data_IF_836067436778
#
_entry.id   IF_836067436778
#
_cell.length_a   1.000
_cell.length_b   1.000
_cell.length_c   1.000
_cell.angle_alpha   90.00
_cell.angle_beta   90.00
_cell.angle_gamma   90.00
#
_symmetry.space_group_name_H-M   'P 1'
#
loop_
_entity.id
_entity.type
_entity.pdbx_description
1 polymer ?
#
# COMPACT_ATOMS: atom_id res chain seq x y z
N UNK A 1 -12.12 28.75 23.12
CA UNK A 1 -12.24 28.31 21.89
C UNK A 1 -11.33 27.46 21.52
N UNK A 2 -11.60 26.02 21.42
CA UNK A 2 -10.51 25.53 20.17
C UNK A 2 -10.67 25.75 19.07
N UNK A 3 -9.02 25.94 18.92
CA UNK A 3 -9.15 26.13 17.05
C UNK A 3 -9.36 25.89 15.85
N UNK A 4 -10.54 25.95 15.06
CA UNK A 4 -11.51 24.90 14.55
C UNK A 4 -10.72 24.95 13.35
N UNK A 5 -9.96 26.23 13.13
CA UNK A 5 -9.65 26.49 11.94
C UNK A 5 -8.39 25.41 12.11
N UNK A 6 -7.12 25.31 12.88
CA UNK A 6 -6.58 24.53 12.54
C UNK A 6 -6.51 23.19 12.54
N UNK A 7 -7.84 22.43 13.12
CA UNK A 7 -8.03 21.50 13.46
C UNK A 7 -8.57 21.01 11.66
N UNK A 8 -9.63 21.73 11.19
CA UNK A 8 -9.74 21.37 9.88
C UNK A 8 -8.65 21.67 8.62
N UNK A 9 -7.62 22.22 8.88
CA UNK A 9 -6.69 22.47 8.05
C UNK A 9 -5.45 20.78 8.09
N UNK A 10 -5.61 20.18 9.37
CA UNK A 10 -4.63 19.36 9.92
C UNK A 10 -5.74 17.79 9.00
N UNK A 11 -7.27 17.86 9.20
CA UNK A 11 -8.13 17.72 9.16
C UNK A 11 -7.27 17.07 7.40
N UNK A 12 -7.82 18.14 6.71
CA UNK A 12 -7.82 18.52 5.11
C UNK A 12 -6.55 17.43 4.89
N UNK A 13 -5.19 17.63 5.27
CA UNK A 13 -4.23 17.44 5.54
C UNK A 13 -3.73 15.89 5.54
N UNK A 14 -4.20 15.13 6.90
CA UNK A 14 -4.72 14.01 6.94
C UNK A 14 -5.62 13.10 5.82
N UNK A 15 -6.67 14.00 5.59
CA UNK A 15 -7.44 13.44 4.09
C UNK A 15 -6.57 12.93 3.38
N UNK A 16 -5.91 14.11 2.60
CA UNK A 16 -4.78 14.02 1.34
C UNK A 16 -3.37 12.87 1.50
N UNK A 17 -2.85 12.57 2.82
CA UNK A 17 -1.83 12.16 3.13
C UNK A 17 -2.61 10.72 3.30
N UNK A 18 -3.78 10.42 3.72
CA UNK A 18 -4.36 8.64 3.98
C UNK A 18 -4.75 8.45 2.12
N UNK A 19 -5.03 9.26 1.09
CA UNK A 19 -5.19 9.10 -0.17
C UNK A 19 -4.14 8.59 -0.87
N UNK A 20 -3.11 9.31 -0.42
CA UNK A 20 -1.95 9.02 -0.63
C UNK A 20 -1.26 7.94 -0.34
N UNK A 21 -1.07 7.84 0.67
CA UNK A 21 -0.65 6.14 1.58
C UNK A 21 -1.37 5.12 0.60
N UNK A 22 -3.38 5.25 0.64
CA UNK A 22 -3.70 4.18 -0.41
C UNK A 22 -3.12 3.70 -1.89
N UNK A 23 -2.85 4.81 -2.39
CA UNK A 23 -2.56 4.55 -3.47
C UNK A 23 -0.76 4.56 -3.71
N UNK A 24 -0.49 4.77 -2.89
CA UNK A 24 1.15 3.99 -2.60
C UNK A 24 1.14 2.97 -2.62
N UNK A 25 0.23 1.85 -1.81
CA UNK A 25 0.37 0.62 -1.63
C UNK A 25 0.12 -0.46 -2.43
N UNK A 26 -0.32 0.28 -4.04
CA UNK A 26 -0.39 -0.45 -5.08
C UNK A 26 1.64 -0.61 -5.40
N UNK A 27 1.70 0.76 -5.22
CA UNK A 27 3.54 0.17 -5.77
C UNK A 27 4.24 -0.41 -4.99
N UNK A 28 4.09 -0.83 -3.55
CA UNK A 28 4.99 -1.66 -2.75
C UNK A 28 4.73 -3.02 -3.16
N UNK A 29 5.85 -3.70 -3.48
CA UNK A 29 5.81 -5.03 -4.28
C UNK A 29 6.79 -5.97 -3.12
N UNK A 30 6.04 -7.22 -3.03
CA UNK A 30 6.88 -8.16 -2.72
C UNK A 30 7.54 -9.38 -2.86
N UNK A 31 8.07 -10.25 -3.34
CA UNK A 31 8.17 -11.62 -3.67
C UNK A 31 8.62 -12.41 -2.63
N UNK A 32 7.25 -13.33 -2.98
CA UNK A 32 7.35 -15.04 -1.90
C UNK A 32 7.92 -15.62 -2.70
N UNK A 33 8.69 -16.92 -2.12
CA UNK A 33 8.96 -18.42 -2.93
C UNK A 33 8.97 -19.46 -1.85
N UNK A 34 8.00 -20.62 -2.90
CA UNK A 34 7.63 -22.42 -2.06
C UNK A 34 8.23 -23.03 -2.79
N UNK A 35 8.13 -24.40 -2.37
CA UNK A 35 9.09 -25.25 -3.17
C UNK A 35 10.42 -25.35 -2.94
N UNK A 36 10.84 -24.88 -2.17
CA UNK A 36 12.77 -24.50 -2.74
C UNK A 36 12.89 -23.46 -3.47
N UNK A 37 12.11 -22.48 -3.75
CA UNK A 37 11.84 -21.58 -5.25
C UNK A 37 11.48 -22.25 -6.11
N UNK A 38 10.80 -23.10 -6.63
CA UNK A 38 9.96 -23.46 -8.06
C UNK A 38 8.95 -22.70 -8.06
N UNK A 39 8.58 -21.86 -7.20
CA UNK A 39 7.37 -21.00 -7.59
C UNK A 39 7.42 -19.49 -6.63
N UNK A 40 7.42 -18.70 -7.52
CA UNK A 40 7.63 -17.24 -6.78
C UNK A 40 6.29 -16.53 -7.66
N UNK A 41 5.81 -16.06 -6.57
CA UNK A 41 5.44 -14.87 -6.47
C UNK A 41 5.46 -13.50 -6.38
N UNK A 42 4.60 -12.61 -6.98
CA UNK A 42 5.35 -11.05 -7.00
C UNK A 42 3.31 -10.46 -6.40
N UNK A 43 3.29 -9.87 -5.23
CA UNK A 43 2.18 -9.14 -4.62
C UNK A 43 2.26 -8.06 -4.06
N UNK A 44 1.70 -7.34 -4.26
CA UNK A 44 1.32 -5.56 -3.87
C UNK A 44 0.87 -5.78 -2.38
N UNK A 45 1.00 -4.30 -2.06
CA UNK A 45 0.67 -4.10 -0.55
C UNK A 45 -0.73 -3.78 -0.65
N UNK A 46 -1.59 -4.40 -1.65
CA UNK A 46 -3.18 -3.93 -1.70
C UNK A 46 -3.50 -5.31 -1.23
N UNK A 47 -2.77 -6.65 -1.37
CA UNK A 47 -3.23 -8.35 -1.86
C UNK A 47 -3.15 -8.57 -3.08
N UNK A 48 -2.83 -7.86 -3.75
CA UNK A 48 -3.35 -8.14 -5.27
C UNK A 48 -1.61 -8.97 -5.69
N UNK A 49 -2.05 -9.84 -6.92
CA UNK A 49 -0.92 -10.92 -7.34
C UNK A 49 -0.75 -10.16 -8.48
N UNK A 50 0.60 -10.12 -8.85
CA UNK A 50 0.77 -9.02 -10.30
C UNK A 50 1.60 -10.10 -11.08
N UNK A 51 2.19 -11.44 -10.36
CA UNK A 51 2.76 -12.27 -11.17
C UNK A 51 3.12 -13.66 -10.76
N UNK A 52 2.94 -14.65 -11.07
CA UNK A 52 3.01 -16.06 -10.89
C UNK A 52 3.91 -16.87 -11.54
N UNK A 53 5.07 -17.20 -11.21
CA UNK A 53 6.31 -17.85 -11.95
C UNK A 53 5.85 -19.50 -11.50
N UNK A 54 5.93 -20.13 -12.41
CA UNK A 54 5.98 -21.69 -11.68
C UNK A 54 7.46 -22.77 -12.90
N UNK A 55 8.51 -23.02 -12.47
CA UNK A 55 9.01 -23.79 -13.31
C UNK A 55 8.40 -25.15 -13.63
#
# INVERSE_FOLDING_TARGET
>A
MVNMNSLLKQAQKMQEDMQKAQEGLVHIQVEGTAGGGMVKVTANGKMEVLSVHIE
#
